data_IF_851624506266
#
_entry.id   IF_851624506266
#
_cell.length_a   1.000
_cell.length_b   1.000
_cell.length_c   1.000
_cell.angle_alpha   90.00
_cell.angle_beta   90.00
_cell.angle_gamma   90.00
#
_symmetry.space_group_name_H-M   'P 1'
#
loop_
_entity.id
_entity.type
_entity.pdbx_description
1 polymer ?
#
# COMPACT_ATOMS: atom_id res chain seq x y z
N UNK A 1 -31.83 -31.63 27.21
CA UNK A 1 -31.39 -30.51 27.31
C UNK A 1 -30.01 -30.02 26.14
N UNK A 2 -30.78 -29.71 25.59
CA UNK A 2 -29.81 -29.85 24.11
C UNK A 2 -29.03 -28.26 24.01
N UNK A 3 -27.92 -28.02 23.84
CA UNK A 3 -27.17 -27.31 23.13
C UNK A 3 -27.94 -26.32 21.59
N UNK A 4 -27.95 -25.35 21.71
CA UNK A 4 -27.87 -24.67 20.00
C UNK A 4 -26.65 -24.58 19.56
N UNK A 5 -26.27 -25.11 18.33
CA UNK A 5 -25.35 -24.96 17.24
C UNK A 5 -25.19 -23.63 17.05
N UNK A 6 -24.26 -22.48 17.58
CA UNK A 6 -24.01 -21.53 16.99
C UNK A 6 -23.49 -21.92 15.36
N UNK A 7 -24.39 -21.50 14.59
CA UNK A 7 -23.41 -21.36 12.74
C UNK A 7 -22.38 -20.89 12.38
N UNK A 8 -20.88 -21.20 12.71
CA UNK A 8 -19.91 -20.75 11.69
C UNK A 8 -20.02 -19.75 10.33
N UNK A 9 -20.24 -18.25 10.44
CA UNK A 9 -20.10 -17.29 9.64
C UNK A 9 -19.05 -17.53 8.68
N UNK A 10 -19.04 -17.82 7.10
CA UNK A 10 -18.11 -18.27 6.63
C UNK A 10 -17.20 -17.33 6.03
N UNK A 11 -15.82 -18.06 6.56
CA UNK A 11 -14.39 -17.16 6.17
C UNK A 11 -14.17 -16.70 4.72
N UNK A 12 -15.05 -17.28 3.71
CA UNK A 12 -14.48 -17.51 2.12
C UNK A 12 -15.56 -16.36 1.71
N UNK A 13 -15.72 -15.31 1.68
CA UNK A 13 -16.70 -14.27 1.17
C UNK A 13 -15.47 -13.07 1.06
N UNK A 14 -15.14 -12.73 1.85
CA UNK A 14 -14.03 -11.24 1.82
C UNK A 14 -13.13 -11.87 0.84
N UNK A 15 -12.03 -12.44 0.90
CA UNK A 15 -11.10 -12.89 -0.24
C UNK A 15 -11.07 -12.34 -1.61
N UNK A 16 -12.25 -12.95 -2.00
CA UNK A 16 -12.78 -12.37 -3.21
C UNK A 16 -13.09 -11.16 -3.82
N UNK A 17 -13.42 -10.18 -2.38
CA UNK A 17 -14.05 -8.73 -3.44
C UNK A 17 -12.63 -7.73 -3.54
N UNK A 18 -11.91 -8.07 -2.63
CA UNK A 18 -10.63 -7.58 -2.90
C UNK A 18 -9.64 -8.00 -3.95
N UNK A 19 -9.75 -9.26 -4.61
CA UNK A 19 -9.31 -10.11 -5.81
C UNK A 19 -10.11 -8.64 -7.06
N UNK A 20 -11.62 -8.98 -6.47
CA UNK A 20 -12.15 -8.33 -7.68
C UNK A 20 -11.96 -7.44 -8.45
N UNK A 21 -11.09 -6.11 -6.93
CA UNK A 21 -11.31 -4.95 -7.54
C UNK A 21 -9.90 -4.73 -8.00
N UNK A 22 -8.79 -5.78 -8.28
CA UNK A 22 -7.56 -5.96 -8.80
C UNK A 22 -7.47 -6.38 -10.12
N UNK A 23 -8.74 -6.88 -10.54
CA UNK A 23 -8.86 -7.45 -11.93
C UNK A 23 -9.67 -6.91 -12.55
N UNK A 24 -10.85 -5.90 -12.15
CA UNK A 24 -11.20 -4.31 -12.93
C UNK A 24 -10.36 -3.28 -13.31
N UNK A 25 -8.90 -3.60 -12.55
CA UNK A 25 -8.10 -2.28 -12.62
C UNK A 25 -7.21 -2.45 -13.51
N UNK A 26 -6.68 -3.84 -14.39
CA UNK A 26 -6.28 -4.74 -15.09
C UNK A 26 -6.47 -4.55 -16.61
N UNK A 27 -7.60 -4.42 -16.77
CA UNK A 27 -8.17 -4.60 -17.72
C UNK A 27 -8.79 -3.20 -18.58
N UNK A 28 -7.20 -3.40 -19.59
CA UNK A 28 -7.31 -1.83 -20.44
C UNK A 28 -8.64 -1.56 -21.19
N UNK A 29 -9.10 -0.64 -21.28
CA UNK A 29 -9.63 -0.14 -22.19
C UNK A 29 -8.56 0.81 -23.25
N UNK A 30 -8.86 0.13 -24.56
CA UNK A 30 -8.48 0.71 -25.84
C UNK A 30 -7.11 1.97 -26.48
N UNK A 31 -6.50 1.26 -26.97
CA UNK A 31 -5.51 1.78 -28.13
C UNK A 31 -6.37 2.40 -28.77
N UNK A 32 -6.60 3.62 -28.43
CA UNK A 32 -6.72 4.91 -29.24
C UNK A 32 -5.39 5.15 -30.39
N UNK A 33 -5.44 4.61 -31.42
CA UNK A 33 -4.13 5.41 -32.29
C UNK A 33 -4.81 7.07 -32.83
N UNK A 34 -4.69 8.07 -32.73
CA UNK A 34 -4.80 9.38 -33.71
C UNK A 34 -3.38 9.48 -34.28
N UNK A 35 -3.33 9.54 -35.69
CA UNK A 35 -2.36 9.89 -36.45
C UNK A 35 -2.38 11.78 -36.44
N UNK A 36 -1.76 12.32 -36.76
CA UNK A 36 -1.38 14.00 -37.33
C UNK A 36 0.28 14.36 -36.50
N UNK A 37 0.60 14.68 -37.83
CA UNK A 37 1.39 15.31 -38.94
C UNK A 37 1.59 16.20 -38.03
N UNK A 38 2.98 17.15 -37.75
CA UNK A 38 3.62 18.56 -37.91
C UNK A 38 4.10 19.11 -37.34
N UNK A 39 5.95 19.73 -37.26
CA UNK A 39 6.20 20.72 -36.65
C UNK A 39 7.09 21.12 -35.12
N UNK A 40 8.27 21.28 -35.08
CA UNK A 40 9.30 21.83 -34.68
C UNK A 40 9.86 20.69 -33.46
N UNK A 41 10.65 20.27 -34.10
CA UNK A 41 12.25 19.69 -33.34
C UNK A 41 12.50 20.92 -32.41
N UNK A 42 11.94 20.64 -31.32
CA UNK A 42 12.81 21.19 -30.00
C UNK A 42 13.87 19.95 -29.57
N UNK A 43 15.32 20.46 -29.66
CA UNK A 43 16.39 19.07 -29.07
C UNK A 43 16.33 19.36 -27.86
N UNK A 44 15.74 19.12 -27.07
CA UNK A 44 15.70 18.89 -25.19
C UNK A 44 16.80 17.72 -25.38
N UNK A 45 17.76 17.86 -24.47
CA UNK A 45 19.17 17.03 -24.42
C UNK A 45 18.15 15.60 -23.53
N UNK A 46 18.38 14.98 -24.55
CA UNK A 46 17.85 13.40 -24.51
C UNK A 46 18.07 12.63 -22.88
N UNK A 47 18.44 13.50 -21.45
CA UNK A 47 18.80 12.86 -20.28
C UNK A 47 17.36 12.12 -19.71
N UNK A 48 16.64 11.59 -20.15
CA UNK A 48 15.07 11.61 -19.94
C UNK A 48 15.17 9.84 -19.36
N UNK A 49 15.15 9.75 -18.27
CA UNK A 49 15.45 8.44 -17.61
C UNK A 49 13.73 7.92 -18.32
N UNK A 50 14.11 6.68 -19.46
CA UNK A 50 12.80 5.99 -19.71
C UNK A 50 12.45 4.82 -18.87
N UNK A 51 11.47 5.29 -17.42
CA UNK A 51 11.42 4.39 -16.95
C UNK A 51 9.82 3.60 -17.29
N UNK A 52 9.77 2.32 -16.85
CA UNK A 52 8.27 1.79 -17.00
C UNK A 52 7.08 2.47 -16.45
N UNK A 53 5.51 2.80 -17.15
CA UNK A 53 4.85 3.56 -16.42
C UNK A 53 4.35 3.01 -15.35
N UNK A 54 4.19 1.66 -15.59
CA UNK A 54 3.67 0.39 -14.37
C UNK A 54 4.48 -0.38 -13.83
N UNK A 55 4.40 -0.24 -12.31
CA UNK A 55 5.41 -1.30 -11.30
C UNK A 55 3.95 -1.82 -10.44
N UNK A 56 4.71 -3.18 -9.84
CA UNK A 56 4.12 -3.56 -9.00
C UNK A 56 4.53 -4.15 -7.90
N UNK A 57 4.71 -3.76 -6.52
CA UNK A 57 5.06 -3.98 -5.67
C UNK A 57 4.15 -5.09 -4.70
N UNK A 58 5.29 -5.80 -4.07
CA UNK A 58 4.21 -7.06 -3.02
C UNK A 58 5.21 -6.60 -1.93
N UNK A 59 4.50 -6.62 -0.51
CA UNK A 59 5.60 -6.85 0.58
C UNK A 59 4.50 -7.14 1.78
N UNK A 60 5.49 -7.40 3.08
CA UNK A 60 5.26 -7.41 4.40
C UNK A 60 5.92 -6.63 5.38
N UNK A 61 5.87 -6.39 6.90
CA UNK A 61 6.49 -5.77 7.35
C UNK A 61 5.84 -6.15 9.00
N UNK A 62 6.81 -5.35 10.00
CA UNK A 62 6.14 -5.05 11.42
C UNK A 62 5.50 -3.85 11.71
N UNK A 63 4.69 -4.23 12.25
CA UNK A 63 3.61 -3.20 13.17
C UNK A 63 3.83 -2.83 14.81
N UNK A 64 4.03 -1.48 14.60
CA UNK A 64 4.27 -1.15 15.94
C UNK A 64 3.22 0.10 16.34
N UNK A 65 2.69 -0.07 17.40
CA UNK A 65 1.63 0.52 17.92
C UNK A 65 2.15 1.57 19.38
N UNK A 66 1.86 2.85 19.09
CA UNK A 66 1.95 3.23 20.87
C UNK A 66 1.28 3.13 21.84
N UNK A 67 1.75 3.60 23.02
CA UNK A 67 0.56 3.22 24.66
C UNK A 67 -0.66 4.54 23.91
N UNK A 68 -1.77 3.32 24.42
CA UNK A 68 -3.18 4.56 23.94
C UNK A 68 -3.62 4.28 25.80
N UNK A 69 -4.36 4.67 26.47
CA UNK A 69 -5.05 4.44 27.47
C UNK A 69 -4.04 3.70 28.70
N UNK A 70 -2.99 3.68 28.98
CA UNK A 70 -2.25 3.35 29.58
C UNK A 70 -1.15 1.83 29.06
N UNK A 71 -2.47 0.99 27.80
CA UNK A 71 -2.08 0.09 27.62
C UNK A 71 -0.59 0.21 26.67
N UNK A 72 0.09 -0.33 26.42
CA UNK A 72 0.97 -1.08 25.67
C UNK A 72 0.79 -1.84 24.48
N UNK A 73 0.90 -1.67 23.31
CA UNK A 73 0.97 -2.60 22.41
C UNK A 73 1.95 -3.69 21.79
N UNK A 74 1.72 -5.24 21.59
CA UNK A 74 3.00 -5.62 21.21
C UNK A 74 2.78 -5.18 20.15
N UNK A 75 4.02 -5.61 19.23
CA UNK A 75 4.16 -5.69 17.88
C UNK A 75 3.54 -6.91 16.95
N UNK A 76 2.90 -6.55 15.68
CA UNK A 76 2.65 -7.56 14.72
C UNK A 76 2.68 -7.42 13.27
N UNK A 77 2.06 -8.12 12.29
CA UNK A 77 2.31 -7.96 11.34
C UNK A 77 1.69 -7.18 9.87
N UNK A 78 1.98 -6.83 9.21
CA UNK A 78 1.66 -6.20 7.74
C UNK A 78 1.64 -7.01 6.69
N UNK A 79 0.96 -6.82 5.75
CA UNK A 79 1.12 -7.40 4.21
C UNK A 79 0.59 -6.47 3.44
N UNK A 80 0.74 -5.98 2.06
CA UNK A 80 0.29 -5.20 1.12
C UNK A 80 0.91 -5.83 -0.23
N UNK A 81 -0.03 -5.12 -1.24
CA UNK A 81 0.20 -5.35 -2.75
C UNK A 81 -0.33 -3.98 -3.27
N UNK A 82 0.81 -3.40 -3.76
CA UNK A 82 0.55 -1.95 -4.45
C UNK A 82 1.32 -1.70 -6.10
N UNK A 83 0.02 -1.29 -6.90
CA UNK A 83 0.30 -0.53 -8.20
C UNK A 83 0.47 0.46 -8.03
N UNK A 84 1.82 0.60 -8.91
CA UNK A 84 2.42 2.41 -8.80
C UNK A 84 2.18 2.64 -10.48
N UNK A 85 2.22 3.77 -10.43
CA UNK A 85 2.35 4.97 -11.75
C UNK A 85 3.36 6.02 -11.70
N UNK A 86 4.55 5.29 -12.67
CA UNK A 86 6.10 6.66 -12.89
C UNK A 86 5.63 7.58 -13.68
N UNK A 87 5.76 8.68 -13.27
CA UNK A 87 5.04 9.70 -14.50
C UNK A 87 6.59 10.04 -15.31
N UNK A 88 6.80 9.86 -16.26
CA UNK A 88 7.82 9.95 -16.91
C UNK A 88 8.71 11.48 -17.14
N UNK A 89 10.04 11.83 -16.72
CA UNK A 89 11.05 12.84 -16.81
C UNK A 89 10.47 13.70 -15.29
N UNK A 90 9.32 13.21 -14.08
CA UNK A 90 9.17 13.48 -13.30
C UNK A 90 9.67 12.62 -11.90
N UNK A 91 9.74 12.92 -10.88
CA UNK A 91 10.26 12.37 -9.69
C UNK A 91 9.06 12.44 -8.99
N UNK A 92 7.69 12.19 -8.95
CA UNK A 92 6.66 11.88 -8.79
C UNK A 92 5.82 10.41 -9.24
N UNK A 93 5.41 10.15 -8.70
CA UNK A 93 4.58 8.80 -8.90
C UNK A 93 3.35 8.66 -8.22
N UNK A 94 2.16 7.83 -8.61
CA UNK A 94 1.04 7.38 -7.76
C UNK A 94 0.81 6.23 -7.60
N UNK A 95 0.07 5.96 -6.48
CA UNK A 95 -0.39 4.56 -6.25
C UNK A 95 -1.47 4.11 -5.53
N UNK A 96 -1.95 2.91 -5.69
CA UNK A 96 -2.67 2.18 -5.13
C UNK A 96 -2.43 1.22 -4.35
N UNK A 97 -2.93 1.43 -3.14
CA UNK A 97 -2.11 -0.05 -2.09
C UNK A 97 -3.42 -0.97 -1.74
N UNK A 98 -3.51 -2.06 -1.66
CA UNK A 98 -4.19 -2.74 -0.55
C UNK A 98 -3.34 -3.67 0.63
N UNK A 99 -3.88 -3.42 1.53
CA UNK A 99 -3.35 -3.52 2.84
C UNK A 99 -3.81 -4.37 3.99
N UNK A 100 -3.51 -5.38 4.10
CA UNK A 100 -4.06 -5.97 5.43
C UNK A 100 -2.82 -6.71 7.00
N UNK A 101 -3.26 -6.11 8.66
CA UNK A 101 -2.22 -6.37 9.46
C UNK A 101 -2.89 -6.48 10.37
N UNK A 102 -2.31 -6.78 11.48
CA UNK A 102 -2.55 -6.64 12.54
C UNK A 102 -1.47 -6.64 13.85
N UNK A 103 -2.25 -6.44 15.24
CA UNK A 103 -1.46 -6.21 16.24
C UNK A 103 -2.19 -6.23 17.48
N UNK A 104 -1.63 -6.26 18.52
CA UNK A 104 -2.45 -6.37 19.67
C UNK A 104 -1.95 -6.01 20.61
N UNK A 105 -2.69 -5.60 21.99
CA UNK A 105 -3.04 -4.54 22.98
C UNK A 105 -3.29 -5.38 24.48
N UNK A 106 -2.30 -5.26 25.51
CA UNK A 106 -1.88 -5.99 26.35
C UNK A 106 -2.89 -6.77 27.79
N UNK A 107 -3.64 -5.27 28.08
CA UNK A 107 -4.42 -5.28 29.02
C UNK A 107 -5.73 -6.21 28.58
N UNK A 108 -6.70 -5.97 27.69
CA UNK A 108 -7.92 -6.20 26.86
C UNK A 108 -7.75 -7.69 26.52
N UNK A 109 -6.82 -8.44 25.93
CA UNK A 109 -7.01 -9.25 24.72
C UNK A 109 -7.36 -8.64 23.31
N UNK A 110 -7.31 -7.15 23.89
CA UNK A 110 -7.87 -6.42 22.39
C UNK A 110 -6.68 -6.93 21.43
N UNK A 111 -7.32 -7.39 19.80
CA UNK A 111 -7.08 -7.56 19.15
C UNK A 111 -7.29 -6.64 17.71
N UNK A 112 -6.43 -6.40 17.51
CA UNK A 112 -6.66 -5.27 16.14
C UNK A 112 -5.87 -5.58 14.93
N UNK A 113 -7.23 -5.96 13.97
CA UNK A 113 -6.83 -6.23 12.86
C UNK A 113 -7.28 -5.08 12.07
N UNK A 114 -6.00 -4.65 11.07
CA UNK A 114 -6.68 -4.26 9.95
C UNK A 114 -7.22 -4.85 8.59
N UNK A 115 -8.12 -5.34 8.78
CA UNK A 115 -8.79 -6.79 7.76
C UNK A 115 -8.20 -6.15 5.90
N UNK A 116 -8.71 -5.35 5.90
CA UNK A 116 -8.41 -4.27 4.29
C UNK A 116 -8.48 -3.23 4.26
N UNK A 117 -7.41 -2.17 3.76
CA UNK A 117 -7.35 -1.09 3.36
C UNK A 117 -7.24 -0.60 2.14
N UNK A 118 -7.92 0.09 2.28
CA UNK A 118 -7.18 0.92 0.36
C UNK A 118 -6.69 2.01 0.37
N UNK A 119 -5.43 2.47 -0.16
CA UNK A 119 -4.64 3.67 0.26
C UNK A 119 -4.27 4.20 -1.01
N UNK A 120 -4.56 5.13 -1.91
CA UNK A 120 -3.93 6.01 -2.47
C UNK A 120 -2.44 6.72 -2.16
N UNK A 121 -1.18 6.72 -3.32
CA UNK A 121 -0.14 7.76 -2.35
C UNK A 121 0.26 8.38 -3.52
N UNK A 122 0.83 9.68 -3.09
CA UNK A 122 1.59 10.50 -3.92
C UNK A 122 3.03 10.26 -3.04
N UNK A 123 3.54 10.00 -4.08
CA UNK A 123 5.24 9.98 -4.31
C UNK A 123 6.45 10.56 -4.42
N UNK A 124 7.09 11.12 -4.02
CA UNK A 124 8.28 11.89 -4.41
C UNK A 124 9.89 11.15 -4.54
N UNK A 125 10.36 10.41 -5.38
CA UNK A 125 11.37 9.75 -5.67
C UNK A 125 12.94 10.94 -6.12
N UNK A 126 13.73 10.80 -5.28
CA UNK A 126 15.26 11.63 -5.59
C UNK A 126 15.45 10.08 -6.34
N UNK A 127 15.70 10.29 -7.39
CA UNK A 127 16.76 9.10 -8.78
C UNK A 127 18.08 9.60 -8.53
N UNK A 128 19.04 9.64 -7.19
CA UNK A 128 20.38 10.42 -7.67
C UNK A 128 20.93 9.05 -8.54
N UNK A 129 21.01 7.92 -8.68
CA UNK A 129 21.28 6.67 -9.43
C UNK A 129 20.51 5.51 -9.33
N UNK A 130 21.47 4.62 -9.84
CA UNK A 130 20.87 3.07 -10.17
C UNK A 130 20.87 2.37 -9.09
N UNK A 131 21.40 2.64 -8.07
CA UNK A 131 21.69 2.05 -6.89
C UNK A 131 20.83 2.08 -5.40
N UNK A 132 20.46 3.06 -5.00
CA UNK A 132 19.30 3.74 -4.18
C UNK A 132 18.82 4.97 -4.44
N UNK A 133 17.15 4.78 -4.36
CA UNK A 133 16.59 6.10 -4.48
C UNK A 133 16.03 6.10 -3.34
N UNK A 134 15.82 7.04 -2.78
CA UNK A 134 15.30 7.31 -1.73
C UNK A 134 14.01 8.61 -2.03
N UNK A 135 12.78 8.06 -1.08
CA UNK A 135 11.07 8.46 -1.36
C UNK A 135 10.49 8.78 -0.33
N UNK A 136 9.77 9.77 -0.51
CA UNK A 136 9.13 10.03 0.43
C UNK A 136 7.49 10.51 -0.14
N UNK A 137 6.33 9.93 0.88
CA UNK A 137 5.09 10.18 0.06
C UNK A 137 3.54 10.46 1.10
N UNK A 138 2.65 10.58 1.02
CA UNK A 138 1.46 10.93 1.59
C UNK A 138 0.60 10.16 1.10
N UNK A 139 -0.57 9.50 1.67
CA UNK A 139 -1.51 8.29 1.28
C UNK A 139 -2.47 9.06 1.88
N UNK A 140 -3.89 8.57 1.34
CA UNK A 140 -4.88 8.52 1.75
C UNK A 140 -6.02 7.49 1.40
N UNK A 141 -6.77 7.29 2.45
CA UNK A 141 -7.45 6.17 2.44
C UNK A 141 -8.84 5.46 3.08
N UNK A 142 -9.07 4.31 2.79
CA UNK A 142 -10.03 3.99 3.81
C UNK A 142 -9.31 2.19 4.12
N UNK A 143 -10.01 1.95 5.42
CA UNK A 143 -9.43 0.68 6.02
C UNK A 143 -10.99 0.35 6.78
N UNK A 144 -10.89 -1.03 6.70
CA UNK A 144 -11.81 -1.96 7.74
C UNK A 144 -11.17 -2.45 8.93
N UNK A 145 -11.38 -1.47 9.74
CA UNK A 145 -10.74 -2.12 10.97
C UNK A 145 -12.01 -2.85 12.25
N UNK A 146 -11.34 -4.38 12.48
CA UNK A 146 -11.96 -4.69 13.74
C UNK A 146 -10.84 -5.19 15.06
N UNK A 147 -11.58 -4.90 15.89
CA UNK A 147 -11.23 -5.04 17.44
C UNK A 147 -11.99 -6.15 17.95
N UNK A 148 -11.31 -7.50 18.31
CA UNK A 148 -12.00 -7.75 19.43
C UNK A 148 -11.18 -8.29 20.35
N UNK A 149 -12.19 -8.16 21.71
CA UNK A 149 -12.19 -8.17 23.16
C UNK A 149 -12.79 -9.31 23.94
N UNK A 150 -12.20 -10.07 24.76
CA UNK A 150 -12.71 -10.75 25.30
C UNK A 150 -14.52 -10.26 26.11
N UNK A 151 -14.63 -8.85 26.31
CA UNK A 151 -14.99 -7.83 26.91
C UNK A 151 -16.34 -7.48 26.21
N UNK A 152 -16.17 -6.93 25.45
CA UNK A 152 -16.52 -5.51 24.36
C UNK A 152 -17.13 -6.30 23.33
N UNK A 153 -16.85 -7.37 22.55
CA UNK A 153 -17.93 -7.81 21.26
C UNK A 153 -16.89 -7.81 20.19
N UNK A 154 -17.41 -7.81 19.04
CA UNK A 154 -16.85 -7.89 17.72
C UNK A 154 -17.35 -6.75 17.03
N UNK A 155 -16.47 -5.18 16.87
CA UNK A 155 -16.39 -4.33 16.36
C UNK A 155 -15.50 -4.47 15.01
N UNK A 156 -16.44 -3.93 13.51
CA UNK A 156 -15.95 -4.06 12.64
C UNK A 156 -16.72 -2.37 12.10
N UNK A 157 -15.12 -1.54 11.70
CA UNK A 157 -15.97 -0.22 11.13
C UNK A 157 -14.80 0.08 10.06
N UNK A 158 -15.25 1.31 9.14
CA UNK A 158 -14.66 1.67 8.27
C UNK A 158 -14.38 2.92 8.56
N UNK A 159 -13.06 3.03 8.42
CA UNK A 159 -11.99 4.21 8.91
C UNK A 159 -11.22 4.98 7.88
N UNK A 160 -10.92 6.39 8.40
CA UNK A 160 -10.20 6.96 7.13
C UNK A 160 -9.18 6.96 7.76
N UNK A 161 -7.83 6.92 6.49
CA UNK A 161 -6.60 6.73 6.93
C UNK A 161 -5.60 7.78 6.45
N UNK A 162 -4.98 8.56 6.84
CA UNK A 162 -4.09 9.63 6.61
C UNK A 162 -2.37 8.82 6.95
N UNK A 163 -1.91 8.68 5.50
CA UNK A 163 -0.64 7.68 5.44
C UNK A 163 0.69 8.30 5.53
N UNK A 164 1.33 9.27 6.13
CA UNK A 164 2.92 9.81 5.74
C UNK A 164 3.74 8.56 5.34
N UNK A 165 4.43 8.46 4.71
CA UNK A 165 5.65 7.71 4.23
C UNK A 165 6.65 8.28 4.35
N UNK A 166 8.16 7.19 4.37
CA UNK A 166 9.48 7.26 3.92
C UNK A 166 10.24 6.39 3.22
N UNK A 167 10.80 5.83 2.55
CA UNK A 167 11.72 4.84 2.61
C UNK A 167 12.57 4.91 1.10
N UNK A 168 13.60 3.81 1.18
CA UNK A 168 14.50 3.91 0.10
C UNK A 168 14.19 2.71 -0.62
N UNK A 169 14.14 3.33 -2.20
CA UNK A 169 14.65 1.78 -3.11
C UNK A 169 16.03 1.17 -3.40
N UNK A 170 15.66 -0.35 -3.31
CA UNK A 170 17.13 -0.52 -3.80
C UNK A 170 17.47 -1.71 -4.90
N UNK A 171 18.79 -1.35 -5.75
CA UNK A 171 18.62 -1.67 -7.07
C UNK A 171 17.64 -1.71 -7.91
N UNK A 172 16.88 -0.81 -7.82
CA UNK A 172 14.97 -0.61 -8.67
C UNK A 172 14.11 -1.63 -8.11
N UNK A 173 14.55 -2.73 -7.10
CA UNK A 173 13.38 -4.07 -6.82
C UNK A 173 12.94 -3.53 -5.38
N UNK A 174 14.47 -3.36 -4.75
CA UNK A 174 14.15 -3.86 -3.04
C UNK A 174 13.89 -2.66 -2.31
N UNK A 175 12.10 -2.28 -1.71
CA UNK A 175 12.07 -1.09 -0.65
C UNK A 175 11.86 -1.63 0.57
N UNK A 176 12.69 -0.58 1.02
CA UNK A 176 12.24 -0.52 2.47
C UNK A 176 11.37 0.58 2.89
N UNK A 177 10.52 0.52 3.13
CA UNK A 177 9.69 1.67 3.92
C UNK A 177 8.74 1.82 5.20
N UNK A 178 9.03 3.12 5.97
CA UNK A 178 8.87 3.59 7.18
C UNK A 178 7.15 4.32 6.83
N UNK A 179 6.51 3.70 7.37
CA UNK A 179 4.75 4.65 7.43
C UNK A 179 4.00 4.44 8.75
N UNK A 180 3.45 5.73 8.80
CA UNK A 180 2.66 5.58 9.82
C UNK A 180 1.31 5.84 9.12
N UNK A 181 0.39 4.58 9.68
CA UNK A 181 -1.39 5.19 9.78
C UNK A 181 -1.99 5.41 10.36
N UNK A 182 -2.07 6.85 10.31
CA UNK A 182 -2.86 7.09 11.47
C UNK A 182 -4.70 7.23 11.16
N UNK A 183 -5.16 6.65 11.94
CA UNK A 183 -6.87 6.25 11.28
C UNK A 183 -8.07 6.48 12.66
N UNK A 184 -7.59 5.92 13.65
CA UNK A 184 -8.15 6.15 15.27
C UNK A 184 -6.62 6.81 16.06
N UNK A 185 -7.09 7.06 17.83
CA UNK A 185 -5.75 6.92 18.57
C UNK A 185 -6.01 5.89 19.01
N UNK A 186 -6.45 4.62 19.05
CA UNK A 186 -6.76 3.69 19.53
C UNK A 186 -6.34 2.46 17.85
N UNK A 187 -6.11 2.92 17.15
CA UNK A 187 -5.58 2.10 15.58
C UNK A 187 -4.54 2.85 14.90
N UNK A 188 -4.12 3.46 15.28
CA UNK A 188 -2.89 4.41 14.69
C UNK A 188 -1.49 3.68 14.76
N UNK A 189 -0.71 3.23 14.19
CA UNK A 189 0.43 2.69 14.11
C UNK A 189 1.44 3.04 13.14
N UNK A 190 2.72 2.45 13.38
CA UNK A 190 4.18 2.74 12.81
C UNK A 190 4.14 1.54 12.06
N UNK A 191 4.59 1.44 10.55
CA UNK A 191 4.94 -0.13 10.20
C UNK A 191 6.31 0.23 9.70
N UNK A 192 6.96 -0.69 9.35
CA UNK A 192 8.63 -0.90 9.18
C UNK A 192 7.92 -1.93 8.00
N UNK A 193 8.58 -2.03 7.16
CA UNK A 193 8.29 -2.64 5.75
C UNK A 193 9.32 -3.09 4.92
N UNK A 194 9.36 -4.11 4.35
CA UNK A 194 10.29 -4.31 3.06
C UNK A 194 9.00 -4.88 1.76
N UNK A 195 9.77 -4.32 0.85
CA UNK A 195 8.69 -4.60 -0.14
C UNK A 195 9.56 -5.29 -1.64
N UNK A 196 8.86 -5.97 -2.67
CA UNK A 196 9.47 -5.92 -3.89
C UNK A 196 9.25 -5.58 -4.98
N UNK A 197 9.89 -4.73 -5.46
CA UNK A 197 8.66 -3.92 -6.65
C UNK A 197 9.18 -4.34 -8.34
N UNK A 198 8.54 -4.81 -9.03
CA UNK A 198 8.42 -5.39 -10.43
C UNK A 198 8.28 -4.71 -11.88
N UNK A 199 8.49 -4.80 -12.34
CA UNK A 199 8.51 -3.82 -13.63
C UNK A 199 9.38 -2.13 -13.87
N UNK A 200 10.22 -1.99 -12.45
CA UNK A 200 10.90 -0.70 -13.07
C UNK A 200 12.08 -0.67 -13.61
N UNK A 201 12.34 -1.37 -14.38
CA UNK A 201 13.12 -1.26 -15.66
C UNK A 201 13.61 -0.27 -16.60
N UNK A 202 14.42 -0.07 -16.69
CA UNK A 202 14.97 0.76 -17.94
C UNK A 202 13.95 0.22 -19.39
N UNK A 203 13.30 1.07 -19.93
CA UNK A 203 12.69 0.42 -21.89
C UNK A 203 14.05 0.22 -22.47
N UNK A 204 14.41 -0.85 -22.74
CA UNK A 204 14.86 -1.44 -24.42
C UNK A 204 14.54 -0.39 -25.29
N UNK A 205 15.43 0.61 -25.95
CA UNK A 205 15.01 1.53 -27.12
C UNK A 205 15.36 0.18 -28.34
N UNK A 206 14.33 0.10 -28.70
CA UNK A 206 14.54 -0.65 -30.20
C UNK A 206 15.38 0.94 -30.68
N UNK A 207 16.24 0.37 -31.23
CA UNK A 207 17.21 0.90 -32.33
C UNK A 207 16.98 1.08 -33.65
#
# INVERSE_FOLDING_TARGET
>A
MTFPLMASTPIHRISMTALAVIMLLVSSPGQASAAGKTGERYSVSAGGNNVRRIEVEVGGGFTYAGKYAGNQAKPGMVLFIEARHNFPMTPFDISIQAVTGSFSRKEDNLAVNLNAGGIFFADWNWRPGRTAAPFIGLGVGAAAVESMGISSGHVQEAAFVLNPRAGIELFGHLRITLEYKRIRPYCSFLGLNVGFAFGGGPKKRYS
#
